data_IF_471910539516
#
_entry.id   IF_471910539516
#
_cell.length_a   1.000
_cell.length_b   1.000
_cell.length_c   1.000
_cell.angle_alpha   90.00
_cell.angle_beta   90.00
_cell.angle_gamma   90.00
#
_symmetry.space_group_name_H-M   'P 1'
#
loop_
_entity.id
_entity.type
_entity.pdbx_description
1 polymer ?
#
# COMPACT_ATOMS: atom_id res chain seq x y z
N UNK A 1 41.01 4.17 -4.11
CA UNK A 1 40.84 3.39 -4.76
C UNK A 1 40.89 1.88 -4.16
N UNK A 2 39.61 0.90 -4.06
CA UNK A 2 38.41 0.99 -4.96
C UNK A 2 37.22 0.82 -3.49
N UNK A 3 36.47 1.67 -3.38
CA UNK A 3 35.25 1.00 -2.78
C UNK A 3 33.53 1.18 -2.84
N UNK A 4 33.60 1.07 -4.40
CA UNK A 4 32.70 0.73 -4.74
C UNK A 4 31.81 -0.36 -5.59
N UNK A 5 32.31 -1.08 -4.40
CA UNK A 5 31.50 -2.30 -5.39
C UNK A 5 30.54 -3.26 -4.18
N UNK A 6 30.34 -2.69 -2.89
CA UNK A 6 29.39 -2.88 -2.01
C UNK A 6 28.19 -2.40 -2.00
N UNK A 7 28.03 -1.59 -2.88
CA UNK A 7 26.36 -0.84 -3.12
C UNK A 7 25.41 -1.90 -4.34
N UNK A 8 26.51 -2.57 -4.83
CA UNK A 8 25.18 -3.12 -5.99
C UNK A 8 24.51 -4.35 -5.36
N UNK A 9 25.28 -5.44 -4.80
CA UNK A 9 25.02 -6.51 -3.70
C UNK A 9 24.04 -6.41 -3.04
N UNK A 10 23.45 -4.52 -2.50
CA UNK A 10 22.28 -4.76 -1.33
C UNK A 10 21.20 -4.70 -2.10
N UNK A 11 21.41 -3.59 -3.41
CA UNK A 11 20.25 -3.72 -4.29
C UNK A 11 19.80 -4.93 -5.13
N UNK A 12 19.90 -6.47 -4.99
CA UNK A 12 20.04 -7.40 -5.51
C UNK A 12 19.42 -8.56 -4.69
N UNK A 13 19.39 -7.76 -3.55
CA UNK A 13 18.53 -8.57 -2.16
C UNK A 13 17.24 -7.97 -2.12
N UNK A 14 16.92 -6.71 -3.08
CA UNK A 14 16.16 -5.91 -2.15
C UNK A 14 14.67 -6.23 -3.70
N UNK A 15 15.50 -7.01 -4.78
CA UNK A 15 14.99 -6.88 -6.33
C UNK A 15 14.63 -8.43 -6.34
N UNK A 16 14.25 -9.14 -5.55
CA UNK A 16 13.89 -11.05 -5.36
C UNK A 16 13.18 -11.02 -6.58
N UNK A 17 12.84 -11.65 -7.52
CA UNK A 17 11.72 -11.70 -8.77
C UNK A 17 10.34 -11.88 -7.96
N UNK A 18 9.12 -11.19 -8.05
CA UNK A 18 8.33 -10.89 -8.07
C UNK A 18 7.55 -11.85 -8.95
N UNK A 19 7.19 -13.28 -8.33
CA UNK A 19 6.57 -14.51 -8.74
C UNK A 19 4.96 -13.52 -8.61
N UNK A 20 4.79 -13.62 -9.79
CA UNK A 20 3.63 -13.31 -10.06
C UNK A 20 2.16 -13.90 -10.61
N UNK A 21 2.59 -15.40 -10.27
CA UNK A 21 2.24 -16.43 -10.54
C UNK A 21 1.55 -17.37 -9.85
N UNK A 22 1.40 -17.40 -8.51
CA UNK A 22 0.81 -17.99 -7.41
C UNK A 22 -1.00 -18.11 -7.39
N UNK A 23 -1.11 -19.08 -7.49
CA UNK A 23 -2.92 -18.79 -7.06
C UNK A 23 -2.83 -18.16 -5.37
N UNK A 24 -3.19 -16.96 -5.17
CA UNK A 24 -3.27 -16.25 -4.30
C UNK A 24 -4.65 -16.60 -3.61
N UNK A 25 -4.35 -17.68 -2.53
CA UNK A 25 -5.61 -18.43 -1.60
C UNK A 25 -5.38 -17.05 -0.90
N UNK A 26 -6.69 -16.28 -1.30
CA UNK A 26 -7.66 -14.65 -0.19
C UNK A 26 -7.73 -15.62 0.80
N UNK A 27 -7.04 -15.58 2.02
CA UNK A 27 -7.49 -16.59 3.16
C UNK A 27 -9.47 -16.39 3.66
N UNK A 28 -9.80 -17.33 3.53
CA UNK A 28 -11.43 -17.90 3.58
C UNK A 28 -12.02 -16.66 4.88
N UNK A 29 -11.40 -16.01 5.50
CA UNK A 29 -12.31 -15.17 6.41
C UNK A 29 -12.68 -13.54 6.04
N UNK A 30 -13.54 -13.27 4.99
CA UNK A 30 -13.51 -12.53 4.71
C UNK A 30 -14.33 -11.46 5.56
N UNK A 31 -15.09 -11.96 6.48
CA UNK A 31 -16.24 -11.72 7.07
C UNK A 31 -15.94 -11.62 8.81
N UNK A 32 -14.22 -11.81 9.28
CA UNK A 32 -13.27 -11.34 10.24
C UNK A 32 -12.90 -10.23 10.40
N UNK A 33 -13.44 -9.11 10.72
CA UNK A 33 -13.09 -7.22 10.84
C UNK A 33 -11.04 -7.80 10.94
N UNK A 34 -10.62 -6.82 10.33
CA UNK A 34 -9.32 -6.51 11.07
C UNK A 34 -9.10 -6.28 12.00
N UNK A 35 -7.54 -6.80 12.81
CA UNK A 35 -7.86 -6.54 14.34
C UNK A 35 -7.20 -4.81 14.83
N UNK A 36 -7.36 -4.46 15.69
CA UNK A 36 -6.43 -3.42 16.30
C UNK A 36 -5.51 -2.99 15.56
N UNK A 37 -4.50 -3.93 15.53
CA UNK A 37 -2.69 -4.09 15.53
C UNK A 37 -2.60 -3.85 13.76
N UNK A 38 -4.02 -4.41 13.03
CA UNK A 38 -3.90 -4.23 11.57
C UNK A 38 -4.06 -3.22 11.16
N UNK A 39 -5.46 -3.16 11.67
CA UNK A 39 -5.84 -1.03 11.12
C UNK A 39 -4.65 -0.42 11.90
N UNK A 40 -4.16 0.02 12.51
CA UNK A 40 -2.66 0.85 13.35
C UNK A 40 -1.55 0.90 12.05
N UNK A 41 -1.50 -0.53 11.76
CA UNK A 41 -0.44 -1.01 10.94
C UNK A 41 -0.64 -0.42 9.55
N UNK A 42 -2.05 -0.93 9.02
CA UNK A 42 -2.24 0.06 7.95
C UNK A 42 -2.67 1.17 7.40
N UNK A 43 -3.11 2.19 8.77
CA UNK A 43 -3.18 3.54 8.89
C UNK A 43 -1.93 4.05 8.79
N UNK A 44 -0.82 3.64 9.51
CA UNK A 44 0.41 4.12 9.31
C UNK A 44 0.97 3.80 8.01
N UNK A 45 1.01 2.65 7.15
CA UNK A 45 1.54 2.50 5.81
C UNK A 45 0.70 3.19 5.36
N UNK A 46 -0.19 3.44 4.94
CA UNK A 46 -0.70 4.49 3.87
C UNK A 46 -0.58 5.70 4.33
N UNK A 47 -0.71 6.26 5.83
CA UNK A 47 -0.22 7.92 6.02
C UNK A 47 1.13 8.26 5.30
N UNK A 48 2.27 7.34 5.65
CA UNK A 48 3.50 7.50 4.56
C UNK A 48 3.36 7.42 3.32
N UNK A 49 2.81 6.30 2.61
CA UNK A 49 2.16 6.28 1.34
C UNK A 49 1.86 7.89 1.04
N UNK A 50 0.73 8.40 1.42
CA UNK A 50 -0.24 9.24 0.92
C UNK A 50 1.13 10.55 1.20
N UNK A 51 2.12 11.08 2.05
CA UNK A 51 2.49 12.01 1.99
C UNK A 51 3.85 11.85 1.28
N UNK A 52 4.24 10.90 0.68
CA UNK A 52 4.89 10.36 -0.62
C UNK A 52 4.35 10.55 -2.10
N UNK A 53 2.89 10.50 -1.86
CA UNK A 53 2.77 10.51 -3.34
C UNK A 53 1.94 11.60 -3.79
N UNK A 54 2.03 11.52 -4.93
CA UNK A 54 1.44 13.23 -5.55
C UNK A 54 0.12 12.13 -6.83
N UNK A 55 -1.07 13.27 -6.58
CA UNK A 55 -1.83 13.23 -7.37
C UNK A 55 -1.00 12.91 -9.52
N UNK A 56 -1.25 11.74 -9.80
CA UNK A 56 -0.98 11.69 -11.36
C UNK A 56 -1.25 12.47 -12.18
N UNK A 57 -3.06 12.95 -12.08
CA UNK A 57 -3.59 13.97 -12.78
C UNK A 57 -2.77 15.60 -12.23
N UNK A 58 -2.86 16.11 -11.53
CA UNK A 58 -2.86 17.63 -11.12
C UNK A 58 -1.46 17.95 -10.41
N UNK A 59 -0.55 16.92 -10.32
CA UNK A 59 0.36 16.58 -9.38
C UNK A 59 0.34 17.24 -7.67
N UNK A 60 -0.46 17.64 -6.97
CA UNK A 60 -1.03 18.04 -5.97
C UNK A 60 -1.00 16.74 -4.99
N UNK A 61 -0.78 17.06 -3.65
CA UNK A 61 0.02 16.10 -2.83
C UNK A 61 -1.43 15.31 -1.77
N UNK A 62 -1.27 14.30 -1.62
CA UNK A 62 -2.41 13.36 -1.17
C UNK A 62 -2.81 13.96 0.28
N UNK A 63 -4.27 13.76 0.54
CA UNK A 63 -4.62 14.33 2.19
C UNK A 63 -4.00 12.92 2.82
N UNK A 64 -4.89 12.86 4.05
CA UNK A 64 -4.49 11.68 5.20
C UNK A 64 -5.43 10.66 4.18
N UNK A 65 -5.20 9.80 4.26
CA UNK A 65 -6.12 8.68 3.94
C UNK A 65 -7.02 8.53 5.07
N UNK A 66 -7.97 8.00 4.48
CA UNK A 66 -9.13 6.99 5.07
C UNK A 66 -9.42 5.44 4.69
N UNK A 67 -9.82 4.71 6.51
CA UNK A 67 -9.44 3.00 6.27
C UNK A 67 -11.10 3.03 6.29
N UNK A 68 -11.57 2.26 5.35
CA UNK A 68 -12.80 1.61 5.72
C UNK A 68 -12.50 -0.35 6.01
N UNK A 69 -12.48 -0.81 7.51
CA UNK A 69 -11.96 -2.00 7.97
C UNK A 69 -13.19 -2.25 9.12
N UNK A 70 -13.68 -2.76 8.10
CA UNK A 70 -15.09 -3.46 8.90
C UNK A 70 -14.65 -4.59 8.47
N UNK A 71 -14.73 -5.02 6.83
CA UNK A 71 -14.11 -6.43 6.75
C UNK A 71 -12.98 -6.56 5.23
N UNK A 72 -12.00 -7.63 5.38
CA UNK A 72 -11.31 -7.80 4.31
C UNK A 72 -12.04 -7.67 3.16
N UNK A 73 -11.58 -7.58 2.10
CA UNK A 73 -10.08 -6.60 1.87
C UNK A 73 -10.19 -5.00 2.73
N UNK A 74 -9.36 -4.69 3.22
CA UNK A 74 -9.69 -3.12 4.04
C UNK A 74 -9.25 -2.01 2.91
N UNK A 75 -9.99 -1.33 2.19
CA UNK A 75 -10.33 -0.24 1.63
C UNK A 75 -9.27 0.94 1.86
N UNK A 76 -8.63 1.53 1.13
CA UNK A 76 -7.89 2.46 1.66
C UNK A 76 -8.44 3.81 0.51
N UNK A 77 -8.69 4.69 1.03
CA UNK A 77 -9.34 5.78 0.25
C UNK A 77 -8.25 7.21 0.62
N UNK A 78 -7.88 7.78 -0.38
CA UNK A 78 -7.43 9.57 -0.16
C UNK A 78 -7.90 10.27 -1.26
N UNK A 79 -7.85 11.55 -0.87
CA UNK A 79 -8.15 12.49 -2.16
C UNK A 79 -6.74 13.37 -2.01
N UNK A 80 -6.95 14.12 -3.47
CA UNK A 80 -5.67 15.33 -3.69
C UNK A 80 -6.05 16.29 -2.94
N UNK A 81 -5.27 17.18 -2.43
CA UNK A 81 -5.11 18.57 -2.09
C UNK A 81 -5.96 19.66 -2.74
N UNK A 82 -5.84 19.21 -4.49
CA UNK A 82 -6.44 20.47 -5.62
C UNK A 82 -7.81 21.04 -5.59
N UNK A 83 -8.07 21.17 -6.16
CA UNK A 83 -9.57 22.40 -6.01
C UNK A 83 -10.12 21.28 -6.49
N UNK A 84 -10.18 20.39 -8.01
CA UNK A 84 -11.02 19.11 -8.33
C UNK A 84 -11.15 18.09 -6.99
N UNK A 85 -10.09 17.85 -6.51
CA UNK A 85 -10.27 16.62 -5.28
C UNK A 85 -10.50 15.20 -6.23
N UNK A 86 -9.32 15.01 -6.89
CA UNK A 86 -9.59 13.62 -7.24
C UNK A 86 -9.34 12.56 -6.22
N UNK A 87 -10.00 11.31 -6.51
CA UNK A 87 -10.03 10.38 -5.54
C UNK A 87 -9.21 9.30 -6.37
N UNK A 88 -7.94 8.90 -4.70
CA UNK A 88 -7.51 7.62 -4.57
C UNK A 88 -7.76 6.41 -4.18
N UNK A 89 -7.44 5.26 -4.37
CA UNK A 89 -7.60 4.15 -3.71
C UNK A 89 -6.99 3.04 -3.59
N UNK A 90 -6.64 2.36 -2.93
CA UNK A 90 -5.96 0.88 -2.99
C UNK A 90 -6.44 -0.37 -1.36
N UNK A 91 -7.02 -1.36 -1.64
CA UNK A 91 -7.07 -2.53 -1.26
C UNK A 91 -5.92 -3.10 -0.70
N UNK A 92 -5.90 -3.41 0.70
CA UNK A 92 -5.21 -4.24 1.82
C UNK A 92 -5.96 -5.77 1.80
N UNK A 93 -5.08 -6.70 1.37
CA UNK A 93 -5.93 -8.03 1.89
C UNK A 93 -4.76 -8.50 3.08
N UNK A 94 -5.13 -9.33 4.01
CA UNK A 94 -4.73 -10.43 4.55
C UNK A 94 -4.41 -11.67 3.77
N UNK A 95 -2.89 -12.17 3.77
CA UNK A 95 -2.60 -13.52 3.09
C UNK A 95 -1.92 -14.45 4.41
N UNK A 96 -1.89 -15.38 4.02
CA UNK A 96 -0.70 -16.28 4.77
C UNK A 96 0.62 -15.55 5.46
N UNK A 97 1.67 -14.82 4.01
CA UNK A 97 2.97 -14.06 4.63
C UNK A 97 2.38 -12.45 5.50
N UNK A 98 1.38 -12.38 5.75
CA UNK A 98 1.22 -10.76 6.05
C UNK A 98 0.18 -10.04 5.24
N UNK A 99 0.37 -8.60 5.52
CA UNK A 99 -0.69 -7.81 4.88
C UNK A 99 -0.02 -6.99 3.76
N UNK A 100 -0.91 -7.98 2.66
CA UNK A 100 -0.55 -7.19 1.16
C UNK A 100 -1.54 -5.87 0.56
N UNK A 101 -0.06 -4.92 0.53
CA UNK A 101 -0.87 -3.84 0.03
C UNK A 101 -0.69 -3.54 -1.27
N UNK A 102 -1.69 -2.57 -1.92
CA UNK A 102 -1.45 -1.99 -2.65
C UNK A 102 -1.50 -0.58 -3.03
N UNK A 103 -0.98 -0.13 -4.12
CA UNK A 103 -0.62 1.50 -4.43
C UNK A 103 -2.03 2.21 -4.54
N UNK A 104 -1.53 3.47 -4.32
CA UNK A 104 -2.69 4.65 -3.72
C UNK A 104 -2.97 4.71 -5.42
N UNK A 105 -3.70 4.34 -6.49
CA UNK A 105 -4.33 4.79 -7.44
C UNK A 105 -5.44 5.64 -7.19
N UNK A 106 -5.28 6.02 -8.53
CA UNK A 106 -6.24 7.32 -8.94
C UNK A 106 -7.40 6.14 -9.12
N UNK A 107 -8.91 6.45 -8.85
CA UNK A 107 -9.80 5.97 -8.89
C UNK A 107 -11.09 7.10 -9.74
#
# INVERSE_FOLDING_TARGET
>A
MEWFFASWAFMAYLSGPFDTTGPYEIERNRYEPPGPADKWLIDIAYETAAAETRCTRCGAPLDRPRLRADAWPVRVTSRCRSSARHRHRADVSRTADGLRTNPLIRA
#
